data_IF_423442093031
#
_entry.id   IF_423442093031
#
_cell.length_a   1.000
_cell.length_b   1.000
_cell.length_c   1.000
_cell.angle_alpha   90.00
_cell.angle_beta   90.00
_cell.angle_gamma   90.00
#
_symmetry.space_group_name_H-M   'P 1'
#
loop_
_entity.id
_entity.type
_entity.pdbx_description
1 polymer ?
#
# COMPACT_ATOMS: atom_id res chain seq x y z
N UNK A 1 20.34 -7.83 -4.24
CA UNK A 1 19.10 -6.73 -4.00
C UNK A 1 19.18 -6.14 -2.95
N UNK A 2 18.76 -4.62 -3.16
CA UNK A 2 18.73 -3.24 -1.89
C UNK A 2 17.60 -3.29 -0.99
N UNK A 3 16.52 -3.85 -1.92
CA UNK A 3 15.39 -4.11 -1.50
C UNK A 3 14.54 -5.60 -1.89
N UNK A 4 13.40 -5.77 -1.07
CA UNK A 4 13.19 -7.14 -0.95
C UNK A 4 12.05 -6.51 -2.63
N UNK A 5 12.17 -7.34 -3.87
CA UNK A 5 11.42 -6.87 -4.84
C UNK A 5 9.65 -7.19 -4.45
N UNK A 6 8.86 -6.67 -5.37
CA UNK A 6 7.43 -6.57 -5.10
C UNK A 6 7.36 -8.04 -5.81
N UNK A 7 6.10 -8.50 -5.43
CA UNK A 7 5.35 -9.86 -6.40
C UNK A 7 5.00 -9.43 -7.49
N UNK A 8 5.47 -9.81 -8.60
CA UNK A 8 4.97 -9.60 -9.92
C UNK A 8 5.95 -9.12 -10.52
N UNK A 9 7.07 -8.29 -10.31
CA UNK A 9 8.37 -7.66 -10.68
C UNK A 9 8.62 -8.40 -11.56
N UNK A 10 9.18 -7.70 -12.74
CA UNK A 10 9.82 -8.19 -13.91
C UNK A 10 11.57 -7.85 -13.62
N UNK A 11 12.52 -8.45 -14.09
CA UNK A 11 13.79 -8.39 -13.69
C UNK A 11 14.10 -8.25 -15.25
N UNK A 12 14.94 -7.10 -15.52
CA UNK A 12 15.93 -7.14 -16.67
C UNK A 12 17.49 -6.78 -16.36
N UNK A 13 18.16 -7.39 -17.34
CA UNK A 13 19.71 -7.20 -17.02
C UNK A 13 19.88 -5.88 -18.15
N UNK A 14 21.01 -5.23 -17.22
CA UNK A 14 21.95 -4.19 -17.78
C UNK A 14 23.08 -3.86 -17.79
N UNK A 15 23.70 -3.39 -18.70
CA UNK A 15 25.20 -3.48 -18.63
C UNK A 15 26.35 -3.13 -17.68
N UNK A 16 25.73 -2.19 -16.94
CA UNK A 16 26.36 -1.77 -15.80
C UNK A 16 25.47 -1.47 -14.21
N UNK A 17 26.65 -1.55 -13.29
CA UNK A 17 25.65 -0.65 -12.04
C UNK A 17 25.41 0.44 -11.98
N UNK A 18 26.36 0.96 -12.55
CA UNK A 18 25.96 2.02 -12.89
C UNK A 18 24.43 2.64 -13.44
N UNK A 19 24.06 2.38 -14.68
CA UNK A 19 22.86 2.41 -15.53
C UNK A 19 21.81 1.53 -14.61
N UNK A 20 22.02 0.31 -13.76
CA UNK A 20 21.07 -0.23 -12.64
C UNK A 20 20.75 0.84 -11.62
N UNK A 21 21.51 1.53 -11.19
CA UNK A 21 21.34 2.49 -10.50
C UNK A 21 20.49 3.67 -10.73
N UNK A 22 20.80 4.39 -12.22
CA UNK A 22 20.24 4.97 -12.50
C UNK A 22 18.79 5.27 -12.95
N UNK A 23 18.53 3.99 -13.51
CA UNK A 23 17.23 3.57 -13.88
C UNK A 23 16.32 3.12 -12.47
N UNK A 24 16.78 2.62 -11.70
CA UNK A 24 15.78 2.81 -10.40
C UNK A 24 15.24 3.72 -9.52
N UNK A 25 16.99 4.66 -9.87
CA UNK A 25 16.35 6.15 -9.45
C UNK A 25 15.33 6.67 -9.85
N UNK A 26 15.22 6.57 -11.07
CA UNK A 26 14.33 7.17 -11.86
C UNK A 26 12.91 6.47 -12.05
N UNK A 27 12.91 5.42 -11.79
CA UNK A 27 11.55 4.66 -11.35
C UNK A 27 11.09 4.71 -10.28
N UNK A 28 11.52 4.97 -9.35
CA UNK A 28 11.34 5.52 -7.71
C UNK A 28 10.87 7.02 -7.49
N UNK A 29 11.43 7.49 -8.28
CA UNK A 29 10.96 9.21 -8.41
C UNK A 29 9.28 9.08 -9.19
N UNK A 30 9.68 8.57 -10.05
CA UNK A 30 7.98 8.40 -10.81
C UNK A 30 6.66 7.50 -10.48
N UNK A 31 7.22 6.24 -9.01
CA UNK A 31 6.54 6.28 -8.48
C UNK A 31 6.03 7.36 -7.60
N UNK A 32 6.84 7.78 -6.50
CA UNK A 32 6.65 8.86 -5.99
C UNK A 32 5.47 9.96 -5.99
N UNK A 33 6.04 10.13 -7.46
CA UNK A 33 5.14 10.95 -8.05
C UNK A 33 3.47 10.71 -8.58
N UNK A 34 3.51 9.31 -9.02
CA UNK A 34 1.88 8.42 -8.60
C UNK A 34 1.49 8.24 -7.55
N UNK A 35 2.29 8.37 -6.15
CA UNK A 35 1.68 8.31 -5.30
C UNK A 35 0.69 9.70 -4.74
N UNK A 36 1.21 10.41 -4.97
CA UNK A 36 1.46 11.81 -4.80
C UNK A 36 -0.05 12.12 -5.59
N UNK A 37 -0.23 11.88 -6.41
CA UNK A 37 -1.44 12.45 -7.72
C UNK A 37 -2.08 11.24 -6.96
N UNK A 38 -2.15 10.39 -6.44
CA UNK A 38 -3.17 9.72 -6.02
C UNK A 38 -4.02 9.61 -4.70
N UNK A 39 -3.11 10.47 -3.99
CA UNK A 39 -3.74 11.21 -2.84
C UNK A 39 -5.37 12.37 -3.30
N UNK A 40 -5.96 11.62 -3.38
CA UNK A 40 -7.77 12.17 -3.80
C UNK A 40 -7.56 13.39 -3.01
N UNK A 41 -8.01 14.56 -3.59
CA UNK A 41 -8.51 15.35 -2.81
C UNK A 41 -9.90 15.35 -1.80
N UNK A 42 -8.88 14.50 -0.88
CA UNK A 42 -10.22 14.82 0.23
C UNK A 42 -10.83 16.14 0.36
N UNK A 43 -12.11 16.33 0.08
CA UNK A 43 -12.85 17.56 0.30
C UNK A 43 -13.22 17.84 1.86
N UNK A 44 -12.89 19.00 2.68
CA UNK A 44 -12.85 19.02 4.10
C UNK A 44 -14.35 19.07 4.81
N UNK A 45 -15.30 18.35 3.52
CA UNK A 45 -16.63 18.23 3.64
C UNK A 45 -17.23 16.49 4.32
N UNK A 46 -16.02 15.68 3.22
CA UNK A 46 -16.21 14.58 3.16
C UNK A 46 -15.79 13.74 4.36
N UNK A 47 -14.55 14.35 5.34
CA UNK A 47 -13.32 14.41 6.13
C UNK A 47 -14.93 14.83 7.62
N UNK A 48 -15.53 15.46 7.38
CA UNK A 48 -16.24 16.26 8.34
C UNK A 48 -17.68 15.07 8.71
N UNK A 49 -18.00 14.56 7.57
CA UNK A 49 -19.06 13.59 7.50
C UNK A 49 -18.76 11.77 7.76
N UNK A 50 -17.64 12.01 7.78
CA UNK A 50 -17.22 10.58 8.06
C UNK A 50 -16.40 10.70 9.62
N UNK A 51 -16.19 12.12 10.55
CA UNK A 51 -15.97 12.15 11.93
C UNK A 51 -17.20 12.07 12.04
N UNK A 52 -18.34 12.80 12.29
CA UNK A 52 -19.43 12.75 12.28
C UNK A 52 -20.54 11.90 12.31
N UNK A 53 -20.39 10.94 11.44
CA UNK A 53 -21.00 9.67 11.21
C UNK A 53 -20.65 8.23 12.39
N UNK A 54 -19.67 8.57 13.15
CA UNK A 54 -19.49 8.29 14.62
C UNK A 54 -19.76 6.69 14.92
N UNK A 55 -20.21 6.11 14.48
CA UNK A 55 -21.08 4.51 14.38
C UNK A 55 -19.86 3.36 13.94
N UNK A 56 -19.31 3.38 13.00
CA UNK A 56 -18.05 2.30 13.05
C UNK A 56 -17.25 1.88 13.88
N UNK A 57 -17.60 1.24 14.64
CA UNK A 57 -15.84 0.75 15.38
C UNK A 57 -14.50 0.31 14.74
N UNK A 58 -13.11 0.87 15.06
CA UNK A 58 -12.24 0.43 13.90
C UNK A 58 -11.18 -0.16 14.58
N UNK A 59 -11.09 -1.60 14.33
CA UNK A 59 -10.03 -2.66 15.07
C UNK A 59 -8.78 -2.23 13.86
N UNK A 60 -8.02 -1.63 14.58
CA UNK A 60 -6.51 -1.98 13.98
C UNK A 60 -5.85 -2.97 14.30
N UNK A 61 -5.14 -3.67 13.53
CA UNK A 61 -4.28 -4.93 13.26
C UNK A 61 -3.31 -4.85 12.77
N UNK A 62 -1.81 -5.20 13.22
CA UNK A 62 -0.84 -5.44 12.61
C UNK A 62 -0.44 -6.89 11.76
N UNK A 63 -0.31 -6.89 10.97
CA UNK A 63 0.13 -8.14 9.98
C UNK A 63 1.31 -8.72 9.56
N UNK A 64 2.27 -9.77 10.08
CA UNK A 64 3.22 -9.89 10.14
C UNK A 64 3.52 -11.48 9.00
N UNK A 65 3.55 -11.50 8.17
CA UNK A 65 4.14 -12.83 7.60
C UNK A 65 5.73 -12.56 7.26
N UNK A 66 6.02 -14.20 6.74
CA UNK A 66 7.21 -14.98 6.20
C UNK A 66 7.56 -14.56 4.76
N UNK A 67 6.58 -14.42 4.22
CA UNK A 67 6.50 -14.69 2.33
C UNK A 67 5.46 -13.70 2.14
N UNK A 68 6.14 -13.05 1.47
CA UNK A 68 5.01 -11.38 0.54
C UNK A 68 3.55 -12.64 0.15
N UNK A 69 3.30 -13.42 -0.47
CA UNK A 69 2.38 -13.34 -0.97
C UNK A 69 1.31 -13.78 -0.06
N UNK A 70 1.59 -14.84 0.82
CA UNK A 70 1.18 -14.69 1.99
C UNK A 70 0.33 -13.60 2.75
N UNK A 71 0.75 -12.67 3.04
CA UNK A 71 0.61 -11.03 3.02
C UNK A 71 -0.58 -10.60 2.09
N UNK A 72 -0.19 -10.59 1.09
CA UNK A 72 -0.82 -10.23 0.21
C UNK A 72 -2.21 -10.44 0.09
N UNK A 73 -3.03 -11.84 -0.05
CA UNK A 73 -4.03 -12.95 0.45
C UNK A 73 -4.45 -12.60 1.48
N UNK A 74 -3.68 -12.32 2.68
CA UNK A 74 -4.38 -12.40 3.70
C UNK A 74 -4.75 -10.92 3.91
N UNK A 75 -4.31 -9.52 3.14
CA UNK A 75 -4.64 -8.33 3.18
C UNK A 75 -5.84 -7.71 2.65
N UNK A 76 -6.43 -8.70 1.23
CA UNK A 76 -7.05 -8.96 0.10
C UNK A 76 -8.46 -9.53 1.02
N UNK A 77 -8.18 -10.78 1.93
CA UNK A 77 -9.53 -11.59 2.91
C UNK A 77 -9.85 -10.67 3.76
N UNK A 78 -9.11 -9.75 4.17
CA UNK A 78 -9.24 -8.67 5.34
C UNK A 78 -10.07 -7.60 4.75
N UNK A 79 -9.84 -6.85 3.59
CA UNK A 79 -10.15 -5.58 2.89
C UNK A 79 -11.69 -6.16 2.43
N UNK A 80 -11.68 -7.46 2.16
CA UNK A 80 -13.15 -8.15 1.68
C UNK A 80 -14.24 -8.49 3.07
N UNK A 81 -13.61 -8.92 4.22
CA UNK A 81 -14.37 -8.70 5.35
C UNK A 81 -14.74 -7.55 5.44
N UNK A 82 -16.19 -7.16 5.10
CA UNK A 82 -17.05 -5.98 5.23
C UNK A 82 -18.44 -6.40 6.61
N UNK A 83 -17.98 -5.45 7.58
CA UNK A 83 -19.36 -5.85 8.66
C UNK A 83 -19.62 -4.33 8.55
N UNK A 84 -20.79 -4.33 9.05
CA UNK A 84 -21.38 -3.38 9.43
C UNK A 84 -21.30 -2.60 10.96
N UNK A 85 -21.08 -3.00 11.90
CA UNK A 85 -20.31 -2.60 13.15
C UNK A 85 -18.86 -2.46 13.13
N UNK A 86 -18.08 -3.46 12.59
CA UNK A 86 -16.54 -3.24 12.80
C UNK A 86 -15.72 -2.93 11.58
N UNK A 87 -15.24 -2.15 11.15
CA UNK A 87 -14.16 -2.17 9.90
C UNK A 87 -12.71 -2.44 10.51
N UNK A 88 -11.94 -3.31 9.85
CA UNK A 88 -10.66 -3.78 9.80
C UNK A 88 -10.02 -3.24 9.39
N UNK A 89 -9.05 -1.85 9.80
CA UNK A 89 -8.11 -1.60 9.32
C UNK A 89 -6.45 -2.03 9.60
N UNK A 90 -5.75 -2.74 8.54
CA UNK A 90 -4.52 -3.18 8.70
C UNK A 90 -3.60 -1.63 8.24
N UNK A 91 -3.23 -1.38 9.80
CA UNK A 91 -2.15 -0.32 9.92
C UNK A 91 -0.46 -0.60 9.40
N UNK A 92 -0.07 -1.81 9.63
CA UNK A 92 1.59 -2.37 9.35
C UNK A 92 1.42 -3.55 8.84
N UNK A 93 1.97 -3.68 7.51
CA UNK A 93 2.57 -4.84 6.87
C UNK A 93 3.91 -5.17 6.59
#
# INVERSE_FOLDING_TARGET
>A
FKAVPAFGDWFEAVPSEKAARDQATGNQRTSSMKSLANIKKIDASDLTDEITAGKIKELNVVVKADVQGSLESLLDALGNLKNDEVAVKVVSS
#
